data_IF_909599041673
#
_entry.id   IF_909599041673
#
_cell.length_a   1.000
_cell.length_b   1.000
_cell.length_c   1.000
_cell.angle_alpha   90.00
_cell.angle_beta   90.00
_cell.angle_gamma   90.00
#
_symmetry.space_group_name_H-M   'P 1'
#
loop_
_entity.id
_entity.type
_entity.pdbx_description
1 polymer ?
#
# COMPACT_ATOMS: atom_id res chain seq x y z
N UNK A 1 31.13 6.96 -9.68
CA UNK A 1 31.66 5.99 -8.27
C UNK A 1 32.00 6.82 -7.20
N UNK A 2 31.50 7.22 -6.19
CA UNK A 2 31.62 8.24 -5.44
C UNK A 2 31.25 8.23 -4.32
N UNK A 3 30.03 7.69 -4.11
CA UNK A 3 28.33 7.63 -3.42
C UNK A 3 29.38 6.75 -1.94
N UNK A 4 30.05 5.82 -2.20
CA UNK A 4 30.32 4.69 -1.36
C UNK A 4 31.28 5.11 -0.58
N UNK A 5 32.22 5.92 -0.17
CA UNK A 5 33.29 6.55 0.72
C UNK A 5 32.92 6.95 1.99
N UNK A 6 32.30 6.45 3.13
CA UNK A 6 31.98 6.81 4.19
C UNK A 6 29.91 6.61 4.19
N UNK A 7 29.42 5.39 4.12
CA UNK A 7 28.62 5.14 4.85
C UNK A 7 28.65 5.67 6.39
N UNK A 8 27.60 7.31 6.63
CA UNK A 8 27.98 7.58 7.91
C UNK A 8 26.87 6.98 8.69
N UNK A 9 25.91 6.02 8.25
CA UNK A 9 24.58 5.45 8.81
C UNK A 9 25.14 3.52 8.52
N UNK A 10 25.43 2.69 9.36
CA UNK A 10 25.26 1.43 9.26
C UNK A 10 23.70 0.76 9.50
N UNK A 11 23.80 -0.13 8.21
CA UNK A 11 22.80 -0.84 8.32
C UNK A 11 22.44 -2.13 9.72
N UNK A 12 21.11 -1.56 10.28
CA UNK A 12 20.41 -2.69 11.21
C UNK A 12 19.75 -4.04 11.01
N UNK A 13 20.29 -4.95 11.17
CA UNK A 13 19.50 -5.78 11.45
C UNK A 13 18.06 -6.47 11.92
N UNK A 14 18.28 -5.70 13.10
CA UNK A 14 17.15 -5.34 13.76
C UNK A 14 16.18 -4.57 13.52
N UNK A 15 16.39 -3.52 12.19
CA UNK A 15 15.58 -3.02 11.82
C UNK A 15 14.94 -4.02 10.28
N UNK A 16 15.39 -4.18 9.62
CA UNK A 16 15.60 -5.00 8.46
C UNK A 16 16.17 -4.20 7.45
N UNK A 17 16.78 -3.39 7.43
CA UNK A 17 17.30 -2.82 6.88
C UNK A 17 18.55 -2.79 5.69
N UNK A 18 18.16 -2.28 4.57
CA UNK A 18 18.68 -2.60 3.41
C UNK A 18 18.26 -1.61 2.43
N UNK A 19 19.88 -0.53 2.53
CA UNK A 19 19.89 1.10 1.75
C UNK A 19 19.87 0.59 0.71
N UNK A 20 18.93 1.25 -0.28
CA UNK A 20 18.91 1.39 -1.94
C UNK A 20 19.60 2.17 -2.23
N UNK A 21 20.84 2.17 -3.10
CA UNK A 21 22.14 2.20 -3.10
C UNK A 21 21.94 2.81 -4.81
N UNK A 22 21.38 2.26 -5.96
CA UNK A 22 20.71 2.77 -7.17
C UNK A 22 19.94 4.06 -7.41
N UNK A 23 20.29 4.81 -8.02
CA UNK A 23 19.87 6.05 -8.48
C UNK A 23 18.22 6.15 -9.73
N UNK A 24 19.07 5.75 -10.53
CA UNK A 24 17.80 5.03 -11.07
C UNK A 24 17.10 4.61 -10.85
N UNK A 25 16.73 3.35 -10.49
CA UNK A 25 15.73 2.70 -9.46
C UNK A 25 15.09 3.66 -8.32
N UNK A 26 16.19 4.80 -7.17
CA UNK A 26 15.45 5.32 -6.95
C UNK A 26 14.55 6.39 -7.82
N UNK A 27 15.09 6.71 -8.80
CA UNK A 27 13.96 7.84 -9.45
C UNK A 27 12.89 7.77 -10.42
N UNK A 28 13.31 6.23 -10.53
CA UNK A 28 11.51 5.56 -11.38
C UNK A 28 10.57 4.97 -9.85
N UNK A 29 11.35 5.12 -8.81
CA UNK A 29 9.87 4.32 -7.95
C UNK A 29 9.25 6.23 -7.24
N UNK A 30 10.17 7.38 -7.12
CA UNK A 30 9.42 8.35 -7.14
C UNK A 30 8.73 9.06 -8.20
N UNK A 31 9.21 8.87 -9.58
CA UNK A 31 8.20 8.84 -10.94
C UNK A 31 7.02 8.21 -10.56
N UNK A 32 7.05 7.11 -10.45
CA UNK A 32 5.79 6.19 -9.94
C UNK A 32 4.71 6.83 -8.84
N UNK A 33 5.05 7.84 -8.18
CA UNK A 33 4.22 8.63 -7.77
C UNK A 33 3.59 9.64 -7.78
N UNK A 34 1.99 9.94 -7.98
CA UNK A 34 1.40 10.65 -8.62
C UNK A 34 0.60 11.20 -7.60
N UNK A 35 0.42 11.16 -6.56
CA UNK A 35 -0.82 12.04 -5.59
C UNK A 35 0.79 13.17 -5.00
N UNK A 36 -0.05 14.05 -4.13
CA UNK A 36 0.72 14.97 -3.01
C UNK A 36 -0.35 15.65 -1.78
N UNK A 37 -0.15 15.99 -1.20
CA UNK A 37 1.10 16.04 -0.11
C UNK A 37 1.54 14.70 -0.06
N UNK A 38 3.12 14.28 0.36
CA UNK A 38 3.68 13.09 0.39
C UNK A 38 4.41 12.49 1.67
N UNK A 39 4.34 11.29 2.08
CA UNK A 39 4.48 10.43 3.19
C UNK A 39 5.62 9.81 3.13
N UNK A 40 6.90 10.39 3.08
CA UNK A 40 8.31 9.05 3.37
C UNK A 40 8.37 7.85 4.43
N UNK A 41 7.86 6.67 4.07
CA UNK A 41 8.10 5.96 5.59
C UNK A 41 9.72 5.41 5.00
N UNK A 42 10.12 5.68 6.22
CA UNK A 42 11.68 4.80 6.08
C UNK A 42 12.82 5.63 5.43
N UNK A 43 13.10 6.82 5.31
CA UNK A 43 14.13 7.13 4.57
C UNK A 43 15.03 6.58 4.46
N UNK A 44 16.04 6.64 5.40
CA UNK A 44 17.29 5.65 5.88
C UNK A 44 18.02 7.12 5.59
N UNK A 45 18.80 6.92 4.50
CA UNK A 45 19.59 7.59 4.13
C UNK A 45 19.40 8.78 3.18
N UNK A 46 18.23 9.15 2.79
CA UNK A 46 17.35 9.73 1.91
C UNK A 46 17.62 9.46 0.49
N UNK A 47 17.31 8.56 0.02
CA UNK A 47 17.77 8.31 -1.12
C UNK A 47 16.61 8.24 -2.70
N UNK A 48 15.49 8.28 -1.75
CA UNK A 48 14.42 8.83 -2.36
C UNK A 48 13.88 10.30 -2.23
N UNK A 49 13.74 10.66 -0.98
CA UNK A 49 13.81 12.24 -0.58
C UNK A 49 14.75 13.09 -1.05
N UNK A 50 16.22 12.70 -1.29
CA UNK A 50 16.71 13.78 -2.47
C UNK A 50 16.02 14.31 -4.09
N UNK A 51 15.07 12.91 -4.29
CA UNK A 51 13.90 13.12 -5.65
C UNK A 51 13.15 13.72 -5.32
N UNK A 52 12.38 13.57 -3.96
CA UNK A 52 10.98 14.23 -3.69
C UNK A 52 11.01 16.00 -2.86
N UNK A 53 11.72 16.02 -2.66
CA UNK A 53 12.20 17.44 -2.34
C UNK A 53 11.91 18.07 -3.48
N UNK A 54 12.86 18.21 -5.19
CA UNK A 54 12.33 18.96 -5.91
C UNK A 54 11.00 19.03 -6.92
N UNK A 55 10.98 17.67 -6.89
CA UNK A 55 9.26 17.46 -7.30
C UNK A 55 8.38 18.15 -6.62
N UNK A 56 8.21 17.95 -5.12
CA UNK A 56 7.15 18.56 -4.53
C UNK A 56 7.11 20.09 -4.58
N UNK A 57 8.58 20.86 -4.68
CA UNK A 57 9.00 22.04 -5.07
C UNK A 57 8.39 22.47 -6.29
N UNK A 58 8.28 21.89 -7.23
CA UNK A 58 8.26 22.36 -8.75
C UNK A 58 6.83 22.08 -8.93
N UNK A 59 5.99 21.19 -8.39
CA UNK A 59 4.58 21.28 -8.45
C UNK A 59 3.56 21.90 -7.56
N UNK A 60 4.30 23.07 -7.13
CA UNK A 60 3.84 24.30 -6.11
C UNK A 60 3.22 24.86 -7.28
N UNK A 61 4.35 25.12 -8.21
CA UNK A 61 4.35 26.32 -8.75
C UNK A 61 2.95 26.17 -9.99
N UNK A 62 2.80 25.13 -10.29
CA UNK A 62 1.74 24.84 -11.62
C UNK A 62 0.21 24.50 -11.04
N UNK A 63 -0.07 25.18 -9.98
CA UNK A 63 -1.39 25.13 -9.33
C UNK A 63 -2.39 26.14 -9.50
N UNK A 64 -2.02 26.86 -10.32
CA UNK A 64 -2.80 28.21 -9.92
C UNK A 64 -3.32 29.10 -11.67
N UNK A 65 -4.88 28.10 -12.01
CA UNK A 65 -5.25 28.91 -13.18
C UNK A 65 -5.64 28.28 -14.36
N UNK A 66 -7.05 26.79 -13.12
CA UNK A 66 -8.45 26.58 -14.25
C UNK A 66 -9.79 27.04 -13.50
N UNK A 67 -10.24 28.11 -13.74
CA UNK A 67 -11.21 28.63 -13.60
C UNK A 67 -11.60 30.10 -13.90
N UNK A 68 -11.63 30.15 -15.59
CA UNK A 68 -12.85 31.29 -16.14
C UNK A 68 -12.85 31.00 -17.39
N UNK A 69 -13.53 30.22 -18.04
CA UNK A 69 -14.15 30.87 -19.45
C UNK A 69 -15.16 29.73 -20.12
N UNK A 70 -16.12 29.70 -19.42
CA UNK A 70 -17.06 29.44 -19.87
C UNK A 70 -18.45 30.48 -20.45
N UNK A 71 -18.35 30.89 -21.82
CA UNK A 71 -19.54 31.19 -22.21
C UNK A 71 -18.96 32.00 -23.56
N UNK A 72 -19.33 31.07 -24.87
CA UNK A 72 -20.15 31.51 -25.75
C UNK A 72 -19.88 30.31 -27.36
N UNK A 73 -20.88 30.08 -27.34
CA UNK A 73 -21.29 29.44 -28.54
C UNK A 73 -21.60 30.56 -29.81
N UNK A 74 -20.49 29.66 -30.91
CA UNK A 74 -20.60 30.31 -32.14
C UNK A 74 -20.13 29.68 -33.18
N UNK A 75 -21.02 28.89 -34.01
CA UNK A 75 -21.36 28.08 -35.16
C UNK A 75 -20.32 28.74 -36.78
N UNK A 76 -19.89 27.47 -37.31
CA UNK A 76 -19.44 27.94 -39.07
C UNK A 76 -18.27 26.44 -38.90
N UNK A 77 -18.84 25.62 -40.13
CA UNK A 77 -17.84 25.00 -41.06
C UNK A 77 -18.43 25.38 -41.97
N UNK A 78 -17.29 24.87 -43.27
CA UNK A 78 -16.21 24.50 -43.01
C UNK A 78 -15.86 25.23 -44.62
N UNK A 79 -14.34 24.89 -45.00
CA UNK A 79 -13.72 24.52 -46.27
C UNK A 79 -12.27 23.99 -46.33
N UNK A 80 -11.94 23.55 -47.55
CA UNK A 80 -10.95 22.55 -48.04
C UNK A 80 -9.49 23.06 -48.11
N UNK A 81 -8.68 22.30 -48.07
CA UNK A 81 -7.46 22.03 -49.11
C UNK A 81 -6.23 22.58 -48.63
N UNK A 82 -5.59 22.26 -49.22
CA UNK A 82 -3.68 21.91 -49.56
C UNK A 82 -2.50 21.73 -48.62
N UNK A 83 -1.94 20.12 -48.69
CA UNK A 83 -0.76 20.11 -48.92
C UNK A 83 0.73 20.97 -48.70
N UNK A 84 1.16 20.45 -47.52
CA UNK A 84 3.05 20.34 -48.17
C UNK A 84 3.72 19.82 -47.56
N UNK A 85 4.80 19.00 -47.28
CA UNK A 85 5.38 17.81 -46.56
C UNK A 85 6.43 18.38 -46.26
N UNK A 86 7.19 18.00 -44.76
CA UNK A 86 8.36 18.48 -43.96
C UNK A 86 9.65 18.63 -44.56
N UNK A 87 10.25 19.81 -43.99
CA UNK A 87 11.77 19.70 -43.69
C UNK A 87 12.73 18.88 -42.79
N UNK A 88 13.49 18.29 -43.72
CA UNK A 88 14.20 17.41 -42.64
C UNK A 88 15.20 18.53 -42.03
N UNK A 89 15.60 17.99 -40.56
CA UNK A 89 16.57 18.77 -39.79
C UNK A 89 17.73 17.53 -39.17
N UNK A 90 19.04 18.43 -39.40
CA UNK A 90 20.26 17.18 -39.44
C UNK A 90 20.58 17.43 -38.07
N UNK A 91 21.14 16.60 -37.93
CA UNK A 91 21.89 16.51 -36.41
C UNK A 91 23.07 17.63 -36.09
N UNK A 92 22.52 17.85 -34.70
CA UNK A 92 23.84 18.64 -34.20
C UNK A 92 23.61 17.79 -32.58
N UNK A 93 25.08 17.22 -31.81
CA UNK A 93 25.73 16.54 -30.95
C UNK A 93 25.07 17.12 -29.66
N UNK A 94 25.59 16.42 -28.68
CA UNK A 94 25.53 16.35 -27.37
C UNK A 94 26.18 17.78 -26.77
N UNK A 95 25.55 18.57 -25.81
CA UNK A 95 25.98 19.65 -25.08
C UNK A 95 26.45 19.09 -23.66
N UNK A 96 27.74 19.44 -23.36
CA UNK A 96 28.57 18.89 -21.97
C UNK A 96 27.65 19.53 -20.57
N UNK A 97 26.69 18.82 -19.64
CA UNK A 97 26.35 19.30 -18.94
C UNK A 97 27.81 19.43 -17.55
N UNK A 98 27.63 20.74 -17.68
CA UNK A 98 28.83 21.29 -16.98
C UNK A 98 27.64 21.00 -15.55
N UNK A 99 28.11 20.64 -14.23
CA UNK A 99 27.97 20.80 -13.01
C UNK A 99 28.28 22.00 -12.27
N UNK A 100 28.03 23.16 -12.74
CA UNK A 100 28.23 23.89 -11.79
C UNK A 100 27.14 25.02 -11.78
N UNK A 101 26.50 25.38 -10.85
CA UNK A 101 25.47 26.80 -11.02
C UNK A 101 24.32 26.30 -9.71
N UNK A 102 24.23 25.58 -8.59
CA UNK A 102 23.25 25.31 -7.55
C UNK A 102 23.93 26.13 -6.79
N UNK A 103 24.90 26.66 -6.44
CA UNK A 103 25.43 27.50 -5.06
C UNK A 103 25.52 29.01 -5.05
N UNK A 104 24.27 29.42 -4.71
CA UNK A 104 23.59 30.82 -4.06
C UNK A 104 22.16 31.55 -4.74
N UNK A 105 21.52 31.25 -3.45
CA UNK A 105 20.38 32.11 -3.55
C UNK A 105 19.90 31.63 -1.85
N UNK A 106 20.75 32.50 -1.27
CA UNK A 106 20.38 32.16 0.38
C UNK A 106 18.85 32.90 0.72
N UNK A 107 17.51 32.46 0.39
CA UNK A 107 16.45 32.81 0.63
C UNK A 107 15.54 32.04 1.63
N UNK A 108 15.46 31.76 2.26
CA UNK A 108 14.85 30.70 3.44
C UNK A 108 13.34 29.95 2.86
N UNK A 109 13.21 28.66 2.23
CA UNK A 109 12.39 28.43 1.40
C UNK A 109 11.89 26.63 2.50
N UNK A 110 11.98 26.81 3.99
CA UNK A 110 11.41 25.71 4.60
C UNK A 110 10.01 25.34 4.79
N UNK A 111 9.21 26.48 4.70
CA UNK A 111 7.73 26.41 5.26
C UNK A 111 7.14 25.40 4.10
N UNK A 112 7.14 25.75 2.35
CA UNK A 112 6.46 25.29 1.53
C UNK A 112 6.56 23.76 1.08
N UNK A 113 7.84 23.29 1.44
CA UNK A 113 8.03 21.95 1.33
C UNK A 113 8.24 20.49 2.54
N UNK A 114 7.88 21.33 3.83
CA UNK A 114 7.55 20.77 4.87
C UNK A 114 5.99 20.84 4.60
N UNK A 115 5.42 21.46 4.05
CA UNK A 115 3.80 21.27 4.11
C UNK A 115 3.38 20.06 3.05
N UNK A 116 4.05 19.36 1.70
CA UNK A 116 3.76 18.79 0.89
C UNK A 116 4.71 17.10 1.09
N UNK A 117 5.90 17.39 2.40
CA UNK A 117 6.92 16.37 2.10
C UNK A 117 6.93 16.24 3.65
N UNK A 118 6.55 15.12 4.08
CA UNK A 118 6.76 14.53 5.42
C UNK A 118 7.46 12.96 5.46
N UNK A 119 8.63 12.44 6.44
CA UNK A 119 9.61 11.64 6.50
C UNK A 119 9.29 11.29 7.91
N UNK A 120 9.16 9.88 8.25
CA UNK A 120 8.89 9.75 9.43
C UNK A 120 10.22 7.91 9.81
N UNK A 121 11.06 8.35 10.33
CA UNK A 121 12.36 7.13 10.56
C UNK A 121 12.48 6.82 11.59
N UNK A 122 12.15 6.11 12.54
CA UNK A 122 12.87 5.17 13.76
C UNK A 122 14.01 4.93 14.14
N UNK A 123 15.30 5.37 13.20
CA UNK A 123 16.27 5.01 13.55
C UNK A 123 17.01 6.56 13.51
N UNK A 124 17.87 6.77 14.96
CA UNK A 124 18.17 8.20 15.32
C UNK A 124 19.54 8.62 14.62
N UNK A 125 20.34 7.19 13.61
CA UNK A 125 21.24 7.83 12.90
C UNK A 125 21.00 8.08 12.00
N UNK A 126 20.17 7.15 11.23
CA UNK A 126 19.21 8.02 9.87
C UNK A 126 18.75 9.44 10.35
N UNK A 127 17.90 9.58 11.01
CA UNK A 127 17.39 11.02 11.62
C UNK A 127 18.29 12.20 11.46
N UNK A 128 19.70 11.58 12.09
CA UNK A 128 20.83 12.49 12.21
C UNK A 128 21.75 13.23 10.62
N UNK A 129 21.54 12.20 9.87
CA UNK A 129 21.96 11.93 8.70
C UNK A 129 21.22 12.66 8.20
N UNK A 130 19.86 12.57 8.29
CA UNK A 130 18.67 13.49 7.23
C UNK A 130 18.59 14.85 7.81
N UNK A 131 18.84 15.14 8.80
CA UNK A 131 18.95 16.89 9.43
C UNK A 131 19.88 17.11 8.50
N UNK A 132 21.17 16.85 8.92
CA UNK A 132 22.29 17.36 8.34
C UNK A 132 22.58 17.33 6.69
N UNK A 133 21.76 16.36 6.06
CA UNK A 133 21.80 16.36 4.55
C UNK A 133 20.61 17.09 3.93
N UNK A 134 19.60 16.84 4.37
CA UNK A 134 18.25 17.36 3.89
C UNK A 134 17.51 18.55 4.84
N UNK A 135 18.42 19.91 5.14
CA UNK A 135 17.29 20.56 5.83
C UNK A 135 16.63 21.00 5.53
N UNK A 136 15.69 20.91 4.45
CA UNK A 136 14.57 21.13 3.97
C UNK A 136 13.51 20.26 4.14
N UNK A 137 13.89 19.12 4.76
CA UNK A 137 13.10 18.43 5.69
C UNK A 137 12.17 19.41 6.59
N UNK A 138 12.86 20.30 7.24
CA UNK A 138 12.69 20.88 8.54
C UNK A 138 11.55 20.21 9.53
N UNK A 139 10.51 20.60 10.06
CA UNK A 139 9.55 20.16 10.73
C UNK A 139 8.96 18.74 9.98
N UNK A 140 8.98 18.32 8.71
CA UNK A 140 8.86 17.15 8.25
C UNK A 140 9.03 16.43 8.54
N UNK A 141 10.32 16.07 9.16
CA UNK A 141 11.65 14.95 9.37
C UNK A 141 10.59 14.63 10.84
N UNK A 142 10.35 13.60 11.20
CA UNK A 142 9.72 13.04 12.18
C UNK A 142 10.07 11.81 12.36
N UNK A 143 11.12 11.83 13.84
CA UNK A 143 11.61 10.64 14.22
C UNK A 143 10.48 9.91 15.25
N UNK A 144 10.28 8.88 14.92
CA UNK A 144 9.24 7.91 15.67
C UNK A 144 9.26 6.37 14.70
N UNK A 145 8.40 5.54 15.44
CA UNK A 145 7.62 4.53 14.90
C UNK A 145 6.26 4.46 14.04
N UNK A 146 6.17 4.21 12.50
CA UNK A 146 5.32 4.59 11.93
C UNK A 146 4.30 3.54 12.45
N UNK A 147 4.53 2.65 12.81
CA UNK A 147 3.10 1.52 13.48
C UNK A 147 2.42 2.00 14.26
N UNK A 148 3.14 2.89 15.70
CA UNK A 148 2.19 3.69 16.61
C UNK A 148 2.00 4.79 16.03
N UNK A 149 2.04 5.74 15.10
CA UNK A 149 1.52 7.22 14.83
C UNK A 149 0.59 7.10 14.61
N UNK A 150 -0.12 8.24 15.23
CA UNK A 150 -1.32 8.79 14.53
C UNK A 150 -1.49 9.05 13.22
N UNK A 151 -1.92 8.91 12.08
CA UNK A 151 -2.15 9.26 10.36
C UNK A 151 -2.50 10.67 10.25
N UNK A 152 -3.50 10.93 11.22
CA UNK A 152 -4.17 11.78 11.20
C UNK A 152 -3.47 12.87 11.66
N UNK A 153 -3.82 13.94 11.45
CA UNK A 153 -3.67 15.57 11.68
C UNK A 153 -1.92 15.85 11.00
N UNK A 154 -1.48 14.83 10.27
CA UNK A 154 -0.33 15.09 9.44
C UNK A 154 -0.14 15.95 8.37
N UNK A 155 -1.44 15.74 7.73
CA UNK A 155 -1.62 16.45 6.61
C UNK A 155 -3.18 17.08 6.90
N UNK A 156 -3.49 18.11 6.46
CA UNK A 156 -4.62 18.89 6.16
C UNK A 156 -5.88 17.47 5.72
N UNK A 157 -5.29 16.70 4.87
CA UNK A 157 -6.42 16.07 3.57
C UNK A 157 -5.76 14.84 3.77
N UNK A 158 -5.81 14.25 2.38
CA UNK A 158 -5.23 13.03 1.98
C UNK A 158 -3.92 13.19 1.69
N UNK A 159 -3.44 12.29 1.68
CA UNK A 159 -1.47 12.00 1.65
C UNK A 159 -1.26 10.77 0.35
N UNK A 160 -0.41 10.66 -0.16
CA UNK A 160 0.79 9.20 -0.50
C UNK A 160 1.53 9.05 0.18
N UNK A 161 1.53 8.01 0.10
CA UNK A 161 2.78 7.34 0.72
C UNK A 161 3.85 6.69 -0.05
N UNK A 162 5.06 7.23 0.31
CA UNK A 162 5.89 5.89 -0.47
C UNK A 162 7.01 5.35 0.56
N UNK A 163 7.86 4.86 0.00
CA UNK A 163 8.80 4.00 0.94
C UNK A 163 9.70 2.73 0.09
N UNK A 164 10.56 2.61 0.79
CA UNK A 164 11.67 1.45 0.79
C UNK A 164 11.16 0.59 2.27
N UNK A 165 9.96 0.05 1.93
CA UNK A 165 9.83 -0.35 3.84
C UNK A 165 10.79 -1.70 3.69
N UNK A 166 10.81 -2.17 4.99
CA UNK A 166 11.42 -2.80 6.03
C UNK A 166 10.94 -4.44 5.72
N UNK A 167 11.38 -4.84 5.29
CA UNK A 167 10.78 -6.84 5.01
C UNK A 167 10.23 -7.03 6.14
N UNK A 168 10.73 -7.05 6.96
CA UNK A 168 9.76 -8.03 8.16
C UNK A 168 8.41 -7.40 9.14
N UNK A 169 8.09 -5.89 8.76
CA UNK A 169 7.17 -5.17 9.35
C UNK A 169 6.57 -4.91 7.67
N UNK A 170 6.79 -4.90 6.67
CA UNK A 170 5.93 -4.55 5.14
C UNK A 170 4.16 -5.17 5.15
N UNK A 171 4.10 -6.60 6.12
CA UNK A 171 2.76 -6.46 6.07
C UNK A 171 2.13 -5.60 7.19
N UNK A 172 2.55 -5.44 8.40
CA UNK A 172 2.14 -4.47 9.47
C UNK A 172 1.92 -3.41 8.78
N UNK A 173 2.52 -2.26 7.95
CA UNK A 173 2.70 -1.14 7.59
C UNK A 173 1.52 -1.21 6.11
N UNK A 174 0.93 -2.26 5.64
CA UNK A 174 -0.18 -2.71 4.89
C UNK A 174 -1.16 -2.11 5.72
N UNK A 175 -1.47 -3.39 6.87
CA UNK A 175 -2.48 -3.48 7.62
C UNK A 175 -2.73 -1.93 8.26
N UNK A 176 -1.92 -1.08 8.42
CA UNK A 176 -1.72 0.58 9.12
C UNK A 176 -2.36 1.43 8.00
N UNK A 177 -1.61 1.11 6.46
CA UNK A 177 -2.99 2.01 5.48
C UNK A 177 -3.55 1.24 5.09
N UNK A 178 -4.53 0.15 4.93
CA UNK A 178 -5.92 -0.22 5.32
C UNK A 178 -6.75 0.28 6.30
N UNK A 179 -6.34 0.77 7.17
CA UNK A 179 -6.86 1.07 8.74
C UNK A 179 -7.14 2.42 8.55
N UNK A 180 -6.31 2.99 7.65
CA UNK A 180 -5.87 4.38 7.42
C UNK A 180 -6.40 4.98 6.01
N UNK A 181 -7.15 3.90 5.01
CA UNK A 181 -7.43 3.99 3.55
C UNK A 181 -7.76 5.41 3.31
N UNK A 182 -9.01 5.76 4.14
CA UNK A 182 -9.39 7.17 3.94
C UNK A 182 -8.43 8.51 3.71
N UNK A 183 -7.38 8.61 4.22
CA UNK A 183 -6.51 9.11 4.08
C UNK A 183 -5.31 8.76 3.33
N UNK A 184 -5.21 7.39 2.58
CA UNK A 184 -4.74 7.13 1.90
C UNK A 184 -4.66 6.88 0.54
N UNK A 185 -5.10 7.59 -0.32
CA UNK A 185 -5.42 7.30 -1.86
C UNK A 185 -4.26 6.74 -2.48
N UNK A 186 -2.80 6.60 -2.37
CA UNK A 186 -1.96 6.35 -3.42
C UNK A 186 -0.39 5.67 -2.40
N UNK A 187 -0.09 4.60 -2.39
CA UNK A 187 1.11 3.73 -2.38
C UNK A 187 1.85 3.56 -3.36
N UNK A 188 3.12 4.08 -3.37
CA UNK A 188 4.67 3.47 -4.40
C UNK A 188 5.67 2.62 -3.27
N UNK A 189 5.61 1.49 -3.13
CA UNK A 189 6.36 1.39 -2.01
C UNK A 189 7.48 -0.19 -2.85
N UNK A 190 8.54 0.53 -1.89
CA UNK A 190 9.62 -1.15 -2.42
C UNK A 190 9.46 -2.51 -1.57
N UNK A 191 9.22 -3.49 -1.76
CA UNK A 191 8.99 -4.45 -0.96
C UNK A 191 9.79 -5.72 -1.39
N UNK A 192 10.09 -7.04 -0.51
CA UNK A 192 9.93 -8.26 -1.16
C UNK A 192 9.36 -8.70 -2.29
N UNK A 193 9.87 -9.53 -3.26
CA UNK A 193 9.62 -9.32 -4.85
C UNK A 193 8.21 -10.81 -4.51
N UNK A 194 8.54 -11.89 -3.43
CA UNK A 194 7.58 -12.57 -3.26
C UNK A 194 6.30 -11.82 -2.33
N UNK A 195 6.09 -11.11 -1.70
CA UNK A 195 5.08 -10.29 -1.32
C UNK A 195 4.83 -9.03 -2.19
N UNK A 196 5.28 -8.77 -2.70
CA UNK A 196 4.86 -8.60 -3.96
C UNK A 196 3.82 -8.59 -4.89
N UNK A 197 4.69 -10.04 -5.51
CA UNK A 197 3.71 -10.97 -5.85
C UNK A 197 2.64 -11.49 -5.24
N UNK A 198 2.24 -11.82 -4.45
CA UNK A 198 1.49 -12.24 -3.61
C UNK A 198 0.59 -11.40 -3.56
N UNK A 199 0.99 -10.06 -3.33
CA UNK A 199 -0.71 -8.72 -3.02
C UNK A 199 -1.45 -8.37 -4.22
N UNK A 200 -0.30 -8.66 -5.63
CA UNK A 200 -1.10 -8.07 -6.91
C UNK A 200 -1.51 -9.57 -8.12
N UNK A 201 -1.50 -10.89 -6.57
CA UNK A 201 -1.89 -12.33 -7.91
C UNK A 201 -3.35 -12.24 -7.02
N UNK A 202 -3.81 -12.90 -8.51
CA UNK A 202 -5.22 -13.12 -8.63
C UNK A 202 -5.90 -14.34 -8.08
N UNK A 203 -7.25 -14.12 -8.07
CA UNK A 203 -7.49 -15.17 -7.02
C UNK A 203 -7.23 -16.90 -7.72
N UNK A 204 -6.80 -17.93 -7.11
CA UNK A 204 -6.67 -18.97 -7.76
C UNK A 204 -5.21 -19.68 -7.25
N UNK A 205 -4.07 -19.50 -7.94
CA UNK A 205 -3.15 -19.39 -7.75
C UNK A 205 -2.72 -19.58 -5.78
N UNK A 206 -1.31 -20.89 -5.45
CA UNK A 206 -1.08 -20.60 -3.92
C UNK A 206 -0.39 -19.27 -3.50
N UNK A 207 -0.35 -18.97 -4.31
CA UNK A 207 0.53 -17.24 -3.33
C UNK A 207 -0.58 -16.00 -3.55
N UNK A 208 -1.86 -16.11 -3.43
CA UNK A 208 -2.91 -15.40 -3.29
C UNK A 208 -3.35 -15.60 -1.60
N UNK A 209 -3.48 -14.74 -1.20
CA UNK A 209 -3.45 -14.66 0.55
C UNK A 209 -4.36 -13.92 1.37
N UNK A 210 -3.97 -13.73 2.39
CA UNK A 210 -4.68 -13.09 3.64
C UNK A 210 -4.34 -11.46 2.78
N UNK A 211 -3.13 -10.75 2.61
CA UNK A 211 -2.99 -9.58 2.07
C UNK A 211 -3.45 -9.48 0.59
N UNK A 212 -3.52 -10.24 -0.31
CA UNK A 212 -3.79 -9.86 -1.73
C UNK A 212 -5.53 -10.01 -1.30
N UNK A 213 -6.58 -10.43 -0.57
CA UNK A 213 -7.83 -10.40 -0.30
C UNK A 213 -8.10 -8.54 0.19
N UNK A 214 -7.20 -8.42 1.96
CA UNK A 214 -7.44 -7.06 2.31
C UNK A 214 -6.65 -6.13 1.58
N UNK A 215 -5.97 -5.78 0.98
CA UNK A 215 -5.16 -4.66 -0.44
C UNK A 215 -6.24 -4.75 -1.43
N UNK A 216 -6.86 -5.56 -1.76
CA UNK A 216 -7.43 -5.81 -2.78
C UNK A 216 -9.12 -4.73 -2.75
N UNK A 217 -9.35 -5.45 -1.84
CA UNK A 217 -10.48 -4.95 -1.63
C UNK A 217 -10.92 -3.76 -1.52
N UNK A 218 -9.57 -2.86 -0.86
CA UNK A 218 -9.88 -1.16 -1.19
C UNK A 218 -8.90 -0.93 -2.44
N UNK A 219 -7.91 -1.34 -2.75
CA UNK A 219 -6.77 -0.96 -3.70
C UNK A 219 -6.90 -1.70 -4.95
N UNK A 220 -6.45 -1.11 -6.08
CA UNK A 220 -5.91 -1.38 -6.90
C UNK A 220 -4.41 -1.82 -6.98
N UNK A 221 -3.92 -2.91 -7.67
CA UNK A 221 -2.93 -3.06 -7.08
C UNK A 221 -1.68 -3.29 -8.71
N UNK A 222 -0.79 -2.58 -8.66
CA UNK A 222 -0.17 -2.40 -10.20
C UNK A 222 1.51 -2.92 -9.66
N UNK A 223 2.15 -4.00 -10.16
CA UNK A 223 3.24 -4.52 -10.13
C UNK A 223 4.02 -3.82 -11.24
N UNK A 224 4.54 -2.74 -10.72
CA UNK A 224 5.61 -1.89 -12.18
C UNK A 224 7.17 -2.72 -12.23
N UNK A 225 7.86 -2.96 -11.53
CA UNK A 225 9.19 -3.68 -11.67
C UNK A 225 9.72 -4.59 -10.81
N UNK A 226 11.27 -5.57 -11.40
CA UNK A 226 11.72 -6.20 -9.83
C UNK A 226 13.10 -5.27 -10.05
N UNK A 227 13.54 -5.44 -8.73
CA UNK A 227 14.60 -4.92 -8.13
C UNK A 227 15.95 -5.84 -7.91
N UNK A 228 16.62 -5.81 -8.41
CA UNK A 228 17.65 -7.04 -8.09
C UNK A 228 18.67 -6.55 -6.52
N UNK A 229 18.99 -7.78 -6.13
CA UNK A 229 19.78 -7.31 -4.64
C UNK A 229 20.86 -6.65 -4.79
N UNK A 230 21.19 -6.58 -6.10
CA UNK A 230 22.56 -5.72 -6.55
C UNK A 230 22.53 -4.43 -6.13
N UNK A 231 21.34 -3.85 -5.90
CA UNK A 231 20.98 -2.27 -6.24
C UNK A 231 20.97 -1.83 -4.33
N UNK A 232 21.15 -2.92 -3.68
CA UNK A 232 21.19 -2.39 -2.10
C UNK A 232 22.66 -2.44 -1.69
N UNK A 233 22.99 -2.05 -0.32
CA UNK A 233 24.12 -2.26 0.43
C UNK A 233 23.28 -2.33 1.98
N UNK A 234 23.58 -3.35 3.01
CA UNK A 234 23.80 -4.70 2.46
C UNK A 234 22.94 -5.14 1.54
N UNK A 235 23.56 -6.26 0.37
CA UNK A 235 22.35 -6.43 -0.30
C UNK A 235 21.76 -7.52 0.15
N UNK A 236 20.42 -8.00 0.00
CA UNK A 236 19.22 -9.01 0.75
C UNK A 236 19.49 -10.12 -0.42
N UNK A 237 19.13 -10.68 0.46
CA UNK A 237 19.19 -12.74 0.41
C UNK A 237 17.75 -12.99 -0.89
N UNK A 238 17.14 -11.85 -0.84
CA UNK A 238 16.08 -11.82 -2.14
C UNK A 238 15.99 -10.68 -3.17
N UNK A 239 15.15 -10.57 -4.13
CA UNK A 239 14.97 -10.05 -4.93
C UNK A 239 13.52 -9.05 -4.44
N UNK A 240 13.52 -7.47 -4.61
CA UNK A 240 12.64 -6.51 -4.47
C UNK A 240 11.67 -6.09 -5.58
N UNK A 241 10.47 -6.39 -5.22
CA UNK A 241 9.64 -5.55 -6.28
C UNK A 241 8.95 -4.00 -5.84
N UNK A 242 8.99 -3.13 -6.74
CA UNK A 242 7.85 -1.81 -6.71
C UNK A 242 6.49 -2.04 -7.13
N UNK A 243 6.01 -1.80 -6.07
CA UNK A 243 4.13 -1.83 -6.39
C UNK A 243 3.45 -0.45 -5.99
N UNK A 244 2.47 -0.60 -6.59
CA UNK A 244 1.85 0.81 -6.87
C UNK A 244 0.17 0.36 -6.44
N UNK A 245 0.11 0.73 -5.49
CA UNK A 245 -1.43 0.81 -4.89
C UNK A 245 -2.28 2.15 -5.04
N UNK A 246 -3.35 2.10 -5.78
CA UNK A 246 -4.43 3.30 -5.73
C UNK A 246 -5.54 2.83 -5.52
N UNK A 247 -6.33 4.19 -4.54
CA UNK A 247 -7.88 3.55 -4.02
C UNK A 247 -8.84 3.31 -4.90
N UNK A 248 -9.66 2.34 -4.81
CA UNK A 248 -10.29 1.73 -6.20
C UNK A 248 -12.15 2.64 -5.58
N UNK A 249 -12.73 2.60 -6.22
CA UNK A 249 -14.06 3.56 -6.21
C UNK A 249 -14.99 2.78 -4.58
N UNK A 250 -14.34 1.54 -4.19
CA UNK A 250 -15.09 1.08 -3.06
C UNK A 250 -15.07 1.67 -2.06
N UNK A 251 -16.18 2.49 -1.67
CA UNK A 251 -16.38 2.96 -0.10
C UNK A 251 -16.49 2.49 0.88
N UNK A 252 -17.13 1.03 0.45
CA UNK A 252 -17.30 0.16 1.74
C UNK A 252 -17.54 -1.58 1.34
N UNK A 253 -17.59 -2.47 2.17
CA UNK A 253 -17.69 -3.54 1.80
C UNK A 253 -19.24 -4.16 1.42
N UNK A 254 -20.58 -3.39 2.33
CA UNK A 254 -21.36 -4.02 2.01
C UNK A 254 -21.99 -4.93 3.05
N UNK A 255 -20.96 -5.50 3.84
CA UNK A 255 -21.06 -6.34 5.31
C UNK A 255 -19.98 -5.59 6.26
N UNK A 256 -20.16 -6.62 7.31
CA UNK A 256 -18.93 -5.91 8.81
C UNK A 256 -18.04 -6.63 8.24
N UNK A 257 -16.89 -4.97 8.42
CA UNK A 257 -16.00 -5.90 8.63
C UNK A 257 -15.35 -6.15 9.17
N UNK A 258 -15.52 -5.84 10.64
CA UNK A 258 -14.59 -7.17 11.54
C UNK A 258 -15.25 -8.63 11.10
N UNK A 259 -16.33 -8.60 11.23
CA UNK A 259 -16.47 -10.20 10.62
C UNK A 259 -15.52 -10.50 8.95
N UNK A 260 -15.30 -9.66 8.16
CA UNK A 260 -15.26 -9.89 7.04
C UNK A 260 -13.64 -10.07 7.61
N UNK A 261 -12.98 -9.21 8.23
CA UNK A 261 -11.80 -9.99 8.64
C UNK A 261 -11.49 -11.33 9.04
N UNK A 262 -11.92 -11.76 10.03
CA UNK A 262 -12.29 -12.49 10.79
C UNK A 262 -12.53 -13.85 9.83
N UNK A 263 -13.36 -13.64 8.79
CA UNK A 263 -13.62 -14.88 7.92
C UNK A 263 -12.33 -15.41 7.04
N UNK A 264 -12.07 -14.11 6.60
CA UNK A 264 -10.38 -14.16 5.93
C UNK A 264 -9.41 -14.36 6.72
N UNK A 265 -9.06 -14.17 7.65
CA UNK A 265 -8.25 -14.84 8.35
C UNK A 265 -8.10 -16.43 8.88
N UNK A 266 -9.69 -16.72 9.12
CA UNK A 266 -9.96 -17.86 9.71
C UNK A 266 -9.52 -19.53 8.43
N UNK A 267 -10.33 -18.39 7.60
CA UNK A 267 -10.15 -19.44 5.95
C UNK A 267 -8.60 -19.95 5.72
N UNK A 268 -7.65 -18.60 5.48
CA UNK A 268 -6.49 -18.80 5.50
C UNK A 268 -6.07 -19.62 6.18
N UNK A 269 -6.19 -19.50 7.66
CA UNK A 269 -5.41 -19.76 8.90
C UNK A 269 -5.02 -21.46 8.84
N UNK A 270 -6.73 -21.84 7.97
CA UNK A 270 -6.56 -23.37 7.76
C UNK A 270 -6.05 -23.54 5.71
N UNK A 271 -5.36 -22.75 5.27
CA UNK A 271 -5.59 -22.80 3.68
C UNK A 271 -5.28 -24.17 3.18
N UNK A 272 -5.60 -25.18 3.57
CA UNK A 272 -4.94 -26.62 2.99
C UNK A 272 -6.61 -27.08 3.10
N UNK A 273 -6.98 -26.72 3.78
CA UNK A 273 -8.66 -27.49 4.31
C UNK A 273 -10.01 -26.47 3.30
N UNK A 274 -11.35 -27.34 2.94
CA UNK A 274 -12.17 -26.41 2.38
C UNK A 274 -12.54 -25.61 3.18
N UNK A 275 -13.36 -24.20 2.69
CA UNK A 275 -14.20 -23.23 3.89
C UNK A 275 -14.90 -24.01 4.40
N UNK A 276 -16.11 -25.00 4.19
CA UNK A 276 -16.81 -25.35 5.48
C UNK A 276 -15.96 -26.24 6.98
N UNK A 277 -14.61 -26.67 6.14
CA UNK A 277 -13.72 -27.30 7.41
C UNK A 277 -12.87 -26.20 7.83
N UNK A 278 -12.81 -25.18 7.26
CA UNK A 278 -11.47 -24.31 7.66
C UNK A 278 -12.54 -23.01 8.95
N UNK A 279 -13.60 -22.95 8.31
CA UNK A 279 -14.66 -21.82 9.52
C UNK A 279 -15.48 -22.57 10.08
N UNK A 280 -15.47 -23.60 10.36
CA UNK A 280 -16.06 -24.60 12.06
C UNK A 280 -15.26 -23.66 13.17
N UNK A 281 -14.49 -23.49 13.31
CA UNK A 281 -14.23 -22.83 14.75
C UNK A 281 -15.10 -20.87 14.84
N UNK A 282 -15.16 -20.76 13.63
CA UNK A 282 -15.92 -19.39 13.62
C UNK A 282 -17.21 -19.85 13.62
N UNK A 283 -17.74 -20.40 12.96
CA UNK A 283 -19.38 -21.34 13.43
C UNK A 283 -19.68 -21.55 14.28
N UNK A 284 -18.95 -22.37 15.21
CA UNK A 284 -18.96 -22.22 17.08
C UNK A 284 -18.72 -21.77 17.73
N UNK A 285 -17.98 -20.51 17.45
CA UNK A 285 -17.95 -19.20 18.22
C UNK A 285 -19.37 -18.57 18.37
N UNK A 286 -19.76 -18.87 17.30
CA UNK A 286 -21.09 -17.88 16.64
C UNK A 286 -22.50 -17.82 16.99
N UNK A 287 -22.32 -19.43 18.28
CA UNK A 287 -23.36 -20.55 18.20
C UNK A 287 -23.94 -21.14 17.66
N UNK A 288 -23.65 -21.39 15.96
CA UNK A 288 -24.15 -22.06 14.61
C UNK A 288 -23.93 -23.43 14.87
N UNK A 289 -22.55 -24.18 15.80
CA UNK A 289 -22.53 -25.23 15.55
C UNK A 289 -22.36 -26.19 17.30
N UNK A 290 -22.87 -26.91 16.74
CA UNK A 290 -22.83 -27.81 18.41
C UNK A 290 -21.54 -28.06 18.30
N UNK A 291 -20.94 -28.25 19.95
CA UNK A 291 -19.29 -28.85 19.84
C UNK A 291 -19.62 -30.16 19.91
N UNK A 292 -18.27 -31.52 18.90
CA UNK A 292 -18.64 -32.14 18.78
C UNK A 292 -18.09 -33.11 20.15
N UNK A 293 -18.89 -33.15 20.70
CA UNK A 293 -18.51 -34.41 21.94
C UNK A 293 -19.04 -33.98 23.26
N UNK A 294 -19.79 -33.17 23.42
CA UNK A 294 -20.95 -33.20 24.63
C UNK A 294 -21.76 -34.22 24.39
N UNK A 295 -22.40 -35.57 24.58
CA UNK A 295 -22.87 -36.60 24.61
C UNK A 295 -23.52 -36.36 26.05
N UNK A 296 -24.42 -35.96 26.06
CA UNK A 296 -25.69 -35.60 26.99
C UNK A 296 -25.89 -36.99 27.87
N UNK A 297 -25.38 -37.56 28.98
CA UNK A 297 -25.79 -38.78 29.02
C UNK A 297 -26.95 -38.91 29.63
N UNK A 298 -28.03 -39.07 29.27
CA UNK A 298 -29.62 -39.33 29.61
C UNK A 298 -29.59 -39.85 30.44
N UNK A 299 -29.25 -39.01 31.84
CA UNK A 299 -29.98 -40.01 32.79
C UNK A 299 -31.52 -39.75 33.25
N UNK A 300 -32.23 -40.39 33.73
CA UNK A 300 -33.39 -40.73 33.71
C UNK A 300 -34.40 -39.72 34.24
N UNK A 301 -35.29 -38.94 34.07
CA UNK A 301 -36.54 -38.30 34.98
C UNK A 301 -37.49 -38.01 33.65
N UNK A 302 -38.10 -38.69 34.05
CA UNK A 302 -39.61 -38.85 33.11
C UNK A 302 -40.43 -37.86 33.81
N UNK A 303 -41.56 -37.01 32.83
CA UNK A 303 -42.58 -36.49 33.23
C UNK A 303 -42.85 -34.81 33.12
N UNK A 304 -42.76 -34.46 32.38
CA UNK A 304 -43.31 -32.98 32.32
C UNK A 304 -43.12 -32.56 30.54
N UNK A 305 -44.70 -32.84 30.51
CA UNK A 305 -44.58 -31.93 28.87
C UNK A 305 -44.58 -30.69 28.70
N UNK A 306 -43.56 -29.76 28.60
CA UNK A 306 -43.10 -28.33 27.54
C UNK A 306 -42.41 -28.64 25.88
N UNK A 307 -43.23 -29.00 25.29
CA UNK A 307 -42.43 -28.69 24.19
C UNK A 307 -42.07 -27.25 23.95
N UNK A 308 -40.77 -27.43 23.82
CA UNK A 308 -39.41 -26.60 23.94
C UNK A 308 -39.00 -26.83 22.97
N UNK A 309 -39.44 -26.29 21.52
CA UNK A 309 -38.55 -26.87 20.17
C UNK A 309 -37.63 -25.90 20.10
N UNK A 310 -36.75 -26.66 20.75
CA UNK A 310 -35.34 -26.03 20.75
C UNK A 310 -35.29 -25.53 19.22
N UNK A 311 -34.67 -24.58 18.60
CA UNK A 311 -34.55 -24.15 17.37
C UNK A 311 -33.60 -24.87 16.86
N UNK A 312 -33.44 -25.54 16.04
CA UNK A 312 -32.66 -26.41 15.29
C UNK A 312 -31.16 -25.63 15.04
N UNK A 313 -30.16 -25.82 15.42
CA UNK A 313 -29.09 -25.11 15.28
C UNK A 313 -28.63 -25.40 13.66
N UNK A 314 -28.40 -23.97 13.64
CA UNK A 314 -28.53 -23.85 12.27
C UNK A 314 -27.50 -24.33 11.65
N UNK A 315 -27.55 -25.53 10.44
CA UNK A 315 -26.63 -25.95 10.03
C UNK A 315 -25.63 -25.19 9.29
N UNK A 316 -24.38 -25.44 8.69
CA UNK A 316 -23.00 -24.94 8.26
C UNK A 316 -23.83 -24.56 7.02
N UNK A 317 -23.80 -22.96 6.26
CA UNK A 317 -24.83 -22.89 5.44
C UNK A 317 -24.34 -23.85 3.69
N UNK A 318 -24.99 -24.25 3.19
CA UNK A 318 -24.56 -25.22 2.17
C UNK A 318 -24.70 -24.25 0.66
N UNK A 319 -24.13 -24.77 -0.08
CA UNK A 319 -23.49 -24.16 -1.54
C UNK A 319 -22.36 -24.60 -1.70
N UNK A 320 -22.14 -24.41 -2.65
CA UNK A 320 -20.37 -25.16 -3.74
C UNK A 320 -19.58 -24.04 -3.15
N UNK A 321 -19.25 -22.92 -2.77
CA UNK A 321 -18.54 -21.95 -2.15
C UNK A 321 -17.71 -22.56 -0.96
N UNK A 322 -18.75 -23.53 -0.24
CA UNK A 322 -17.88 -23.80 1.13
C UNK A 322 -16.83 -25.55 0.98
N UNK A 323 -17.17 -25.61 -0.76
CA UNK A 323 -16.47 -26.73 -0.91
C UNK A 323 -14.86 -26.11 -1.88
N UNK A 324 -14.92 -24.92 -1.63
CA UNK A 324 -13.32 -24.54 -2.62
C UNK A 324 -12.54 -24.22 -1.47
N UNK A 325 -11.46 -24.22 -1.72
CA UNK A 325 -10.65 -23.39 -0.63
C UNK A 325 -9.89 -22.02 -0.97
N UNK A 326 -9.57 -21.41 0.41
CA UNK A 326 -9.76 -19.94 0.78
C UNK A 326 -8.87 -19.49 -0.94
N UNK A 327 -7.96 -20.20 -1.32
CA UNK A 327 -7.53 -19.02 -2.67
C UNK A 327 -8.23 -19.21 -3.69
N UNK A 328 -9.08 -19.73 -4.19
CA UNK A 328 -10.25 -19.78 -5.24
C UNK A 328 -11.27 -18.39 -4.84
N UNK A 329 -11.18 -17.80 -4.15
CA UNK A 329 -12.08 -16.76 -3.84
C UNK A 329 -11.50 -15.63 -4.13
N UNK A 330 -12.31 -14.90 -4.73
CA UNK A 330 -12.47 -13.50 -5.12
C UNK A 330 -12.66 -12.53 -3.77
N UNK A 331 -12.74 -11.17 -3.91
CA UNK A 331 -13.12 -10.40 -2.80
C UNK A 331 -14.39 -10.82 -2.69
N UNK A 332 -14.93 -10.39 -3.69
CA UNK A 332 -16.72 -10.12 -3.51
C UNK A 332 -16.94 -12.08 -3.18
N UNK A 333 -16.19 -12.59 -3.26
CA UNK A 333 -16.73 -14.01 -2.84
C UNK A 333 -16.49 -14.26 -1.33
N UNK A 334 -15.74 -13.35 -1.00
CA UNK A 334 -15.65 -13.53 0.51
C UNK A 334 -16.98 -12.36 1.19
N UNK A 335 -16.96 -11.02 0.26
CA UNK A 335 -17.91 -10.49 1.07
C UNK A 335 -19.27 -11.04 0.79
N UNK A 336 -19.99 -12.13 -0.11
CA UNK A 336 -20.87 -12.59 -0.08
C UNK A 336 -20.89 -13.75 1.19
N UNK A 337 -19.56 -14.44 1.56
CA UNK A 337 -19.40 -15.32 2.29
C UNK A 337 -19.63 -14.86 3.41
N UNK A 338 -19.35 -13.84 3.97
CA UNK A 338 -19.53 -12.85 5.13
C UNK A 338 -20.82 -12.45 5.37
N UNK A 339 -21.73 -12.49 4.40
CA UNK A 339 -23.19 -11.86 4.39
C UNK A 339 -23.51 -13.05 4.83
N UNK A 340 -23.20 -14.20 4.19
CA UNK A 340 -24.39 -15.60 4.50
C UNK A 340 -23.97 -16.05 5.95
N UNK A 341 -23.13 -15.95 6.77
CA UNK A 341 -21.64 -15.91 7.95
C UNK A 341 -22.41 -14.79 8.54
N UNK A 342 -23.40 -13.69 8.60
CA UNK A 342 -23.92 -12.68 9.68
C UNK A 342 -25.08 -13.41 10.16
N UNK A 343 -25.42 -13.19 11.70
CA UNK A 343 -26.56 -13.44 12.39
C UNK A 343 -28.02 -12.95 11.46
#
# INVERSE_FOLDING_TARGET
MSYLRGMEVRAKKSLGQHFLTDQDIARRIVDALQGSPVLEVGPGMGVLTQYLIPRLADGASSGGSTDALRSEAGSASPDSSLRSAPPTCSASGPLPLTSRGWLRSGLARPASTARQLKAIEIDKESVAYLKKHFPELGDGLIEGDFLKMDLRGLFPGQFSIIGNFPYNISSQIFFKIIDNRDLVPEVVCMIQKEVAERIAEKPGPKTYGILSVFLQAWYNIEYLFTVGSGAFNPPPKVQSAVIRLTRNSRTELGCDEKLFKAVVKTAFGQRRKTLRNSLKPLLQKAGRLSEPGRVHSRSAAAECGLSSAAAPANPIPEGPVFDLRPERLSVEDFIDLTLRLTP
#
